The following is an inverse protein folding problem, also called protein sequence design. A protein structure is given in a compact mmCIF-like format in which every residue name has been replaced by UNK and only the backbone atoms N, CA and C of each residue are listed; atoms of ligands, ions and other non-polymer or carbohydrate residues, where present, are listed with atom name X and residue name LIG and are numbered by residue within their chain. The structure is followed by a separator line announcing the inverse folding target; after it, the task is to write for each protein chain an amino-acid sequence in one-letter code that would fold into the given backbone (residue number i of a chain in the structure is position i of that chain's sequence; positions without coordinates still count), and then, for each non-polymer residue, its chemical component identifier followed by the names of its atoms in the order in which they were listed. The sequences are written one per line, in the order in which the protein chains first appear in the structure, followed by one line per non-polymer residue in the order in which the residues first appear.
data_IF_291868997667
#
_entry.id   IF_291868997667
#
_cell.length_a   1.000
_cell.length_b   1.000
_cell.length_c   1.000
_cell.angle_alpha   90.00
_cell.angle_beta   90.00
_cell.angle_gamma   90.00
#
_symmetry.space_group_name_H-M   'P 1'
#
loop_
_entity.id
_entity.type
_entity.pdbx_description
1 polymer ?
#
# COMPACT_ATOMS: atom_id res chain seq x y z
N UNK A 1 -22.04 -18.67 -3.20
CA UNK A 1 -21.06 -17.99 -3.13
C UNK A 1 -19.85 -18.99 -4.03
N UNK A 2 -19.03 -18.42 -4.84
CA UNK A 2 -18.31 -18.69 -5.79
C UNK A 2 -17.12 -19.99 -5.06
N UNK A 3 -17.35 -20.64 -6.06
CA UNK A 3 -15.73 -22.43 -5.45
C UNK A 3 -14.88 -21.39 -5.12
N UNK A 4 -14.74 -20.74 -5.61
CA UNK A 4 -13.11 -20.00 -6.24
C UNK A 4 -12.63 -18.71 -4.84
N UNK A 5 -13.92 -18.21 -4.19
CA UNK A 5 -14.08 -17.30 -2.90
C UNK A 5 -13.96 -18.44 -1.61
N UNK A 6 -14.49 -19.63 -2.11
CA UNK A 6 -14.48 -20.72 -0.82
C UNK A 6 -12.87 -21.10 -0.60
N UNK A 7 -12.04 -21.65 -2.03
CA UNK A 7 -10.37 -21.75 -2.01
C UNK A 7 -9.75 -20.90 -1.62
N UNK A 8 -10.23 -19.84 -2.01
CA UNK A 8 -9.20 -19.01 -1.03
C UNK A 8 -9.67 -18.24 0.36
N UNK A 9 -10.80 -18.44 0.71
CA UNK A 9 -10.87 -18.36 2.03
C UNK A 9 -10.12 -19.31 2.91
N UNK A 10 -10.20 -20.76 2.74
CA UNK A 10 -9.28 -21.95 3.20
C UNK A 10 -7.86 -22.00 3.02
N UNK A 11 -7.01 -21.43 2.05
CA UNK A 11 -5.82 -20.81 2.26
C UNK A 11 -5.80 -19.95 3.11
N UNK A 12 -6.50 -18.75 3.03
CA UNK A 12 -5.94 -17.45 4.04
C UNK A 12 -6.09 -18.06 5.83
N UNK A 13 -6.97 -18.91 5.81
CA UNK A 13 -7.29 -19.45 7.35
C UNK A 13 -6.53 -20.24 7.63
N UNK A 14 -5.40 -21.03 6.49
CA UNK A 14 -4.17 -22.16 7.04
C UNK A 14 -2.78 -21.04 7.18
N UNK A 15 -2.95 -19.68 6.23
CA UNK A 15 -2.07 -18.90 6.29
C UNK A 15 -1.93 -18.09 7.37
N UNK A 16 -2.96 -17.89 8.30
CA UNK A 16 -3.26 -17.13 9.42
C UNK A 16 -3.14 -18.28 10.93
N UNK A 17 -3.23 -19.03 10.95
CA UNK A 17 -3.98 -20.18 11.86
C UNK A 17 -2.86 -21.58 11.90
N UNK A 18 -2.34 -21.35 11.03
CA UNK A 18 -1.59 -22.63 10.42
C UNK A 18 -0.56 -23.19 11.57
N UNK A 19 -0.32 -24.63 12.29
CA UNK A 19 -1.17 -25.80 11.83
C UNK A 19 -2.70 -25.38 12.22
N UNK A 20 -3.57 -25.34 11.43
CA UNK A 20 -5.30 -25.89 11.43
C UNK A 20 -5.88 -27.06 10.87
N UNK A 21 -6.41 -27.82 11.93
CA UNK A 21 -7.58 -29.16 11.21
C UNK A 21 -8.23 -29.00 10.04
N UNK A 22 -8.46 -29.93 9.50
CA UNK A 22 -9.78 -30.14 8.43
C UNK A 22 -11.02 -30.09 9.15
N UNK A 23 -11.08 -30.19 10.42
CA UNK A 23 -12.04 -30.20 11.24
C UNK A 23 -12.57 -28.48 11.97
N UNK A 24 -11.35 -27.86 12.29
CA UNK A 24 -11.57 -26.54 12.49
C UNK A 24 -11.58 -25.94 11.30
N UNK A 25 -11.41 -26.01 10.06
CA UNK A 25 -11.53 -25.27 8.89
C UNK A 25 -12.54 -25.63 8.31
N UNK A 26 -13.31 -26.54 8.42
CA UNK A 26 -14.51 -26.85 8.41
C UNK A 26 -15.71 -26.06 9.10
N UNK A 27 -15.85 -26.15 10.38
CA UNK A 27 -16.40 -25.24 11.51
C UNK A 27 -16.10 -23.41 11.06
N UNK A 28 -14.98 -23.30 10.82
CA UNK A 28 -15.13 -21.73 10.53
C UNK A 28 -15.59 -21.35 8.94
N UNK A 29 -15.30 -21.98 8.04
CA UNK A 29 -15.93 -22.03 6.86
C UNK A 29 -17.33 -22.49 6.45
N UNK A 30 -17.80 -22.97 7.44
CA UNK A 30 -19.52 -23.74 7.52
C UNK A 30 -19.37 -25.02 6.60
N UNK A 31 -19.03 -25.73 6.56
CA UNK A 31 -18.87 -26.61 5.76
C UNK A 31 -18.39 -27.75 6.15
N UNK A 32 -18.48 -29.11 5.15
CA UNK A 32 -17.89 -30.71 6.31
C UNK A 32 -16.15 -30.75 5.84
N UNK A 33 -15.75 -31.48 7.20
CA UNK A 33 -14.63 -31.41 6.70
C UNK A 33 -14.09 -32.70 5.72
N UNK A 34 -14.96 -33.57 4.88
CA UNK A 34 -15.04 -34.08 3.86
C UNK A 34 -14.83 -32.94 2.78
N UNK A 35 -15.96 -31.68 2.41
CA UNK A 35 -15.48 -30.93 1.73
C UNK A 35 -14.30 -29.75 1.67
N UNK A 36 -13.45 -29.95 3.04
CA UNK A 36 -12.12 -29.12 3.11
C UNK A 36 -11.43 -29.97 2.62
N UNK A 37 -11.25 -31.51 2.63
CA UNK A 37 -10.16 -32.14 2.23
C UNK A 37 -10.11 -32.18 0.78
N UNK A 38 -11.29 -32.20 0.28
CA UNK A 38 -11.55 -31.74 -1.04
C UNK A 38 -11.11 -30.28 -1.99
N UNK A 39 -11.28 -29.57 -0.85
CA UNK A 39 -10.68 -27.96 -1.25
C UNK A 39 -9.56 -27.96 -0.87
N UNK A 40 -8.68 -29.21 0.22
CA UNK A 40 -7.24 -29.03 -0.09
C UNK A 40 -6.84 -29.41 -0.93
N UNK A 41 -7.28 -30.89 -1.52
CA UNK A 41 -6.84 -31.27 -2.59
C UNK A 41 -7.12 -30.13 -3.84
N UNK A 42 -8.31 -29.79 -4.56
CA UNK A 42 -8.08 -28.48 -5.34
C UNK A 42 -7.28 -27.55 -5.00
N UNK A 43 -6.51 -27.17 -3.89
CA UNK A 43 -5.85 -26.29 -3.87
C UNK A 43 -4.06 -26.90 -3.82
N UNK A 44 -3.89 -27.67 -3.42
CA UNK A 44 -2.50 -28.82 -4.03
C UNK A 44 -2.66 -28.80 -5.35
N UNK A 45 -3.62 -29.21 -6.07
CA UNK A 45 -3.77 -29.41 -7.86
C UNK A 45 -3.82 -28.12 -7.97
N UNK A 46 -4.03 -26.59 -7.46
CA UNK A 46 -3.53 -25.36 -7.90
C UNK A 46 -2.68 -25.00 -7.62
N UNK A 47 -1.38 -25.53 -7.51
CA UNK A 47 0.02 -25.64 -7.07
C UNK A 47 0.33 -24.70 -5.36
N UNK A 48 -0.37 -24.48 -5.02
CA UNK A 48 -0.42 -23.97 -3.42
C UNK A 48 0.33 -25.53 -2.79
N UNK A 49 1.78 -24.73 -1.68
CA UNK A 49 2.33 -25.68 -1.08
C UNK A 49 1.89 -26.02 0.48
N UNK A 50 0.89 -26.79 0.15
CA UNK A 50 0.12 -27.12 1.57
C UNK A 50 0.74 -28.52 2.60
N UNK A 51 1.42 -28.58 3.42
CA UNK A 51 1.62 -29.62 3.94
C UNK A 51 0.81 -30.27 5.32
N UNK A 52 0.23 -31.38 5.25
CA UNK A 52 -0.86 -32.11 6.09
C UNK A 52 0.38 -32.95 6.67
N UNK A 53 -0.07 -33.45 8.42
CA UNK A 53 0.25 -34.04 9.05
C UNK A 53 -0.88 -34.59 10.04
N UNK A 54 -0.96 -35.95 10.18
CA UNK A 54 -2.49 -36.27 10.91
C UNK A 54 -2.23 -35.84 11.97
N UNK A 55 -3.25 -35.99 12.37
CA UNK A 55 -3.48 -35.18 14.00
C UNK A 55 -3.16 -33.87 14.18
N UNK A 56 -2.23 -33.40 13.38
CA UNK A 56 -1.39 -31.53 13.50
C UNK A 56 -2.19 -30.89 12.62
N UNK A 57 -2.73 -31.11 11.63
CA UNK A 57 -3.53 -30.57 10.70
C UNK A 57 -2.51 -29.95 9.59
N UNK A 58 -3.01 -28.68 8.69
CA UNK A 58 -2.56 -28.75 7.28
C UNK A 58 -1.97 -26.75 7.90
N UNK A 59 -0.88 -26.76 6.80
CA UNK A 59 -0.02 -25.80 7.27
C UNK A 59 0.61 -25.43 5.66
N UNK A 60 1.36 -23.96 5.46
CA UNK A 60 1.85 -23.52 4.15
C UNK A 60 3.62 -23.87 4.24
N UNK A 61 3.92 -23.88 3.48
CA UNK A 61 5.34 -23.79 3.35
C UNK A 61 6.09 -22.89 3.83
N UNK A 62 7.28 -22.52 4.85
CA UNK A 62 8.07 -21.53 5.28
C UNK A 62 8.20 -20.85 4.01
N UNK A 63 8.31 -19.88 4.26
CA UNK A 63 8.51 -18.71 2.70
C UNK A 63 7.41 -19.02 1.78
N UNK A 64 6.21 -19.24 1.99
CA UNK A 64 5.39 -18.83 0.91
C UNK A 64 4.17 -17.09 0.97
N UNK A 65 4.60 -16.70 0.27
CA UNK A 65 4.73 -15.27 0.15
C UNK A 65 3.29 -14.73 0.28
N UNK A 66 3.21 -13.49 0.35
CA UNK A 66 1.96 -13.23 0.73
C UNK A 66 1.23 -13.40 -0.63
N UNK A 67 -0.26 -13.23 -0.76
CA UNK A 67 -0.96 -14.30 -2.15
C UNK A 67 -1.17 -12.81 -2.90
N UNK A 68 -0.93 -13.46 -4.26
CA UNK A 68 -0.91 -12.12 -5.16
C UNK A 68 -1.72 -11.05 -5.05
N UNK A 69 -1.34 -10.08 -5.28
CA UNK A 69 -2.28 -8.74 -4.49
C UNK A 69 -3.21 -8.88 -6.26
N UNK A 70 -4.40 -9.13 -5.90
CA UNK A 70 -5.38 -9.00 -7.15
C UNK A 70 -6.22 -7.78 -6.97
N UNK A 71 -5.87 -6.71 -7.90
CA UNK A 71 -6.44 -5.91 -8.30
C UNK A 71 -6.98 -5.84 -9.48
N UNK A 72 -8.22 -4.96 -9.17
CA UNK A 72 -8.78 -5.18 -10.82
C UNK A 72 -8.04 -3.61 -11.42
N UNK A 73 -8.72 -3.75 -12.94
CA UNK A 73 -8.16 -2.64 -13.65
C UNK A 73 -8.36 -1.11 -12.82
N UNK A 74 -9.53 -0.97 -12.62
CA UNK A 74 -10.08 0.40 -11.89
C UNK A 74 -8.71 1.05 -10.64
N UNK A 75 -8.78 -0.45 -9.74
CA UNK A 75 -7.84 -0.08 -8.54
C UNK A 75 -6.51 0.02 -9.02
N UNK A 76 -5.97 -0.61 -10.55
CA UNK A 76 -4.58 -0.45 -10.95
C UNK A 76 -4.47 1.12 -11.40
N UNK A 77 -5.36 1.58 -12.13
CA UNK A 77 -5.41 2.59 -13.16
C UNK A 77 -5.55 3.60 -11.49
N UNK A 78 -5.89 3.43 -10.39
CA UNK A 78 -6.30 4.76 -9.61
C UNK A 78 -5.15 4.74 -8.46
N UNK A 79 -4.15 3.58 -8.62
CA UNK A 79 -2.74 3.27 -8.12
C UNK A 79 -1.59 4.31 -8.65
N UNK A 80 -1.86 3.82 -9.92
CA UNK A 80 -1.17 4.60 -11.42
C UNK A 80 -1.26 6.19 -11.05
N UNK A 81 -2.36 6.79 -11.04
CA UNK A 81 -2.51 7.90 -11.02
C UNK A 81 -2.11 8.49 -10.01
N UNK A 82 -2.30 7.95 -8.96
CA UNK A 82 -2.45 8.18 -7.29
C UNK A 82 -0.39 8.58 -7.18
N UNK A 83 0.45 7.25 -7.82
CA UNK A 83 1.93 7.66 -7.79
C UNK A 83 2.74 8.46 -8.99
N UNK A 84 1.57 8.71 -9.84
CA UNK A 84 2.23 9.77 -10.87
C UNK A 84 2.11 11.25 -9.93
N UNK A 85 0.70 11.52 -9.36
CA UNK A 85 0.60 12.63 -8.74
C UNK A 85 1.57 12.80 -7.64
N UNK A 86 1.96 11.73 -7.06
CA UNK A 86 2.65 11.90 -5.74
C UNK A 86 4.12 12.30 -6.29
N UNK A 87 4.95 11.86 -7.53
CA UNK A 87 5.85 12.19 -8.28
C UNK A 87 6.33 13.39 -8.88
N UNK A 88 4.76 13.92 -9.19
CA UNK A 88 5.02 15.75 -9.52
C UNK A 88 4.96 16.43 -8.53
N UNK A 89 4.21 15.91 -7.26
CA UNK A 89 3.35 17.11 -6.51
C UNK A 89 3.86 17.47 -4.90
N UNK A 90 4.63 16.17 -4.80
CA UNK A 90 5.33 15.67 -3.43
C UNK A 90 7.22 16.23 -3.26
N UNK A 91 7.83 15.71 -1.80
CA UNK A 91 8.43 16.10 -1.90
C UNK A 91 9.47 14.69 -2.88
N UNK A 92 11.04 14.96 -3.06
CA UNK A 92 11.92 14.36 -3.98
C UNK A 92 11.47 13.26 -2.89
N UNK A 93 11.83 12.55 -1.39
CA UNK A 93 11.74 11.14 -0.66
C UNK A 93 10.27 10.52 -0.68
N UNK A 94 9.54 11.45 -0.60
CA UNK A 94 7.82 10.68 -0.81
C UNK A 94 7.99 10.26 -2.39
N UNK A 95 8.04 10.95 -3.55
CA UNK A 95 8.28 11.14 -4.67
C UNK A 95 8.71 9.93 -5.07
N UNK A 96 9.95 8.98 -4.54
CA UNK A 96 10.97 7.92 -4.45
C UNK A 96 10.35 6.72 -4.25
N UNK A 97 9.60 7.27 -2.23
CA UNK A 97 8.94 5.76 -1.81
C UNK A 97 7.81 5.44 -3.09
N UNK A 98 7.14 6.59 -3.70
CA UNK A 98 5.82 5.97 -4.08
C UNK A 98 6.68 5.46 -5.51
N UNK A 99 7.29 5.41 -6.21
CA UNK A 99 7.75 4.59 -7.39
C UNK A 99 8.55 3.24 -6.93
N UNK A 100 8.88 3.47 -5.83
CA UNK A 100 9.45 2.04 -5.77
C UNK A 100 8.58 0.81 -4.67
N UNK A 101 7.47 1.70 -4.02
CA UNK A 101 6.14 1.43 -3.57
C UNK A 101 5.37 0.75 -4.80
N UNK A 102 5.08 1.32 -6.18
CA UNK A 102 4.69 0.87 -7.21
C UNK A 102 5.13 -0.33 -7.81
N UNK A 103 6.70 -0.44 -8.00
CA UNK A 103 7.64 -1.21 -8.52
C UNK A 103 7.26 -2.40 -7.87
N UNK A 104 7.23 -2.62 -6.21
CA UNK A 104 6.98 -3.62 -5.38
C UNK A 104 5.43 -4.29 -5.48
N UNK A 105 4.20 -3.32 -5.76
CA UNK A 105 3.16 -3.94 -6.29
C UNK A 105 3.43 -4.66 -7.02
N UNK A 106 3.36 -4.08 -8.55
CA UNK A 106 3.37 -4.55 -9.83
C UNK A 106 4.59 -5.98 -9.96
N UNK A 107 5.28 -5.54 -8.83
CA UNK A 107 6.10 -7.45 -9.04
C UNK A 107 5.12 -8.54 -7.94
N UNK A 108 4.28 -8.05 -7.06
CA UNK A 108 3.60 -8.65 -6.38
C UNK A 108 1.89 -9.08 -7.28
N UNK A 109 1.75 -8.24 -7.95
CA UNK A 109 0.69 -8.79 -9.42
C UNK A 109 1.01 -10.19 -10.31
N UNK A 110 -0.56 -11.28 -10.12
CA UNK A 110 -0.22 -12.14 -10.65
C UNK A 110 0.12 -11.50 -12.41
N UNK A 111 1.13 -12.05 -13.28
CA UNK A 111 1.59 -11.85 -14.44
C UNK A 111 0.56 -11.63 -16.03
N UNK A 112 -0.40 -11.71 -15.48
CA UNK A 112 -1.82 -12.75 -16.48
C UNK A 112 -2.60 -11.31 -17.21
N UNK A 113 -2.94 -10.23 -16.95
CA UNK A 113 -3.99 -8.98 -17.57
C UNK A 113 -3.52 -7.91 -17.32
N UNK A 114 -2.71 -7.03 -16.67
CA UNK A 114 -2.28 -5.56 -16.16
C UNK A 114 -1.33 -5.00 -16.10
N UNK A 115 -0.68 -5.20 -17.32
CA UNK A 115 0.95 -4.54 -17.86
C UNK A 115 0.38 -3.04 -16.90
N UNK A 116 1.06 -2.49 -15.80
CA UNK A 116 1.06 -0.87 -15.73
C UNK A 116 1.35 0.37 -16.71
N UNK A 117 2.25 -0.19 -17.98
CA UNK A 117 1.80 0.27 -18.92
C UNK A 117 0.35 0.62 -19.78
N UNK A 118 -0.55 -0.16 -19.88
CA UNK A 118 -1.60 0.10 -19.90
C UNK A 118 -3.01 0.87 -19.51
N UNK A 119 -2.31 1.12 -18.49
CA UNK A 119 -3.30 2.56 -17.80
C UNK A 119 -3.16 3.75 -18.72
N UNK A 120 -4.25 4.20 -19.43
CA UNK A 120 -4.54 5.31 -20.23
C UNK A 120 -4.58 6.55 -19.40
N UNK A 121 -4.71 6.49 -18.25
CA UNK A 121 -4.73 8.06 -17.47
C UNK A 121 -3.29 8.04 -17.38
N UNK A 122 -3.11 9.58 -17.45
CA UNK A 122 -1.66 10.05 -17.08
C UNK A 122 -2.03 11.21 -16.15
N UNK A 123 -1.23 11.63 -15.06
CA UNK A 123 -0.99 13.14 -14.71
C UNK A 123 0.05 13.97 -15.29
N UNK A 124 -0.77 14.76 -16.66
CA UNK A 124 0.59 15.68 -17.22
C UNK A 124 -0.05 16.92 -16.42
N UNK A 125 1.83 16.80 -16.96
CA UNK A 125 2.90 18.25 -15.70
C UNK A 125 2.08 19.98 -16.22
N UNK A 126 1.89 20.18 -15.15
CA UNK A 126 2.31 21.53 -14.70
C UNK A 126 3.77 21.97 -14.46
N UNK A 127 4.83 22.56 -14.91
CA UNK A 127 6.50 22.14 -14.99
C UNK A 127 6.49 22.32 -13.28
N UNK A 128 7.59 21.09 -12.71
CA UNK A 128 7.69 21.50 -11.07
C UNK A 128 8.71 22.53 -10.85
N UNK A 129 8.59 23.46 -10.49
CA UNK A 129 9.94 24.37 -9.57
C UNK A 129 10.33 23.55 -9.04
N UNK A 130 11.41 23.02 -8.89
CA UNK A 130 12.58 21.80 -8.04
C UNK A 130 12.66 22.84 -6.84
N UNK A 131 12.79 23.96 -6.94
CA UNK A 131 13.32 24.79 -5.51
C UNK A 131 12.06 24.16 -4.33
N UNK A 132 10.59 24.18 -4.47
CA UNK A 132 9.94 23.79 -3.53
C UNK A 132 9.70 22.10 -3.11
N UNK A 133 9.89 21.38 -3.85
CA UNK A 133 10.66 19.94 -3.14
C UNK A 133 11.42 19.86 -1.96
N UNK A 134 12.65 20.25 -2.21
CA UNK A 134 13.71 20.36 -1.05
C UNK A 134 12.80 20.91 0.36
N UNK A 135 12.23 22.05 0.16
CA UNK A 135 11.22 22.11 1.83
C UNK A 135 10.66 21.24 1.66
N UNK A 136 9.74 21.00 1.08
CA UNK A 136 8.58 20.13 1.72
C UNK A 136 9.23 18.85 2.38
N UNK A 137 10.54 18.20 1.95
CA UNK A 137 11.31 17.10 2.26
C UNK A 137 11.78 17.57 3.91
N UNK A 138 12.46 18.66 4.11
CA UNK A 138 12.75 19.42 4.93
C UNK A 138 11.77 19.54 5.92
N UNK A 139 10.78 19.98 5.65
CA UNK A 139 9.60 19.93 6.48
C UNK A 139 8.28 18.77 7.14
N UNK A 140 8.83 18.02 6.32
CA UNK A 140 8.53 16.79 6.46
C UNK A 140 9.37 15.75 7.36
N UNK A 141 10.85 15.90 7.33
CA UNK A 141 11.70 15.57 7.92
C UNK A 141 11.49 16.05 9.58
N UNK A 142 11.46 17.16 9.27
CA UNK A 142 11.29 18.25 11.04
C UNK A 142 9.40 17.78 11.75
N UNK A 143 8.59 17.53 11.22
CA UNK A 143 7.67 17.04 11.45
C UNK A 143 7.86 15.11 11.93
N UNK A 144 8.51 14.72 11.37
CA UNK A 144 8.72 13.07 11.73
C UNK A 144 9.75 13.49 12.98
N UNK A 145 11.09 14.05 13.33
CA UNK A 145 11.84 14.48 14.40
C UNK A 145 11.38 15.02 15.47
N UNK A 146 9.71 15.67 15.50
CA UNK A 146 9.47 16.75 16.62
C UNK A 146 9.93 17.90 16.56
N UNK A 147 10.88 18.47 15.48
CA UNK A 147 12.09 19.48 15.66
C UNK A 147 11.45 21.21 14.72
N UNK A 148 12.00 22.07 15.44
CA UNK A 148 11.34 23.33 14.91
C UNK A 148 12.11 23.93 14.05
N UNK A 149 11.69 24.76 12.95
CA UNK A 149 11.96 24.53 11.39
C UNK A 149 11.53 26.38 11.85
N UNK A 150 13.47 26.96 10.79
CA UNK A 150 12.63 28.59 10.96
C UNK A 150 12.59 29.19 9.85
N UNK A 151 11.66 29.79 9.37
CA UNK A 151 11.89 30.60 7.39
C UNK A 151 11.13 32.00 7.70
N UNK A 152 11.43 32.45 6.88
CA UNK A 152 10.59 34.07 6.20
C UNK A 152 9.25 33.78 5.45
N UNK A 153 8.74 34.36 6.17
CA UNK A 153 7.04 34.66 5.90
C UNK A 153 6.48 36.10 5.50
N UNK A 154 6.18 35.69 4.67
CA UNK A 154 5.22 37.27 4.23
C UNK A 154 3.80 36.59 4.35
N UNK A 155 2.86 37.93 5.43
CA UNK A 155 1.19 37.17 5.70
C UNK A 155 0.76 37.64 4.17
N UNK A 156 -0.67 37.94 4.34
CA UNK A 156 -1.55 37.67 3.51
C UNK A 156 -1.60 39.39 3.30
N UNK A 157 -1.53 39.81 4.27
CA UNK A 157 -1.02 41.74 4.01
C UNK A 157 0.14 42.24 3.40
N UNK A 158 1.38 41.25 2.94
CA UNK A 158 2.33 42.07 2.97
C UNK A 158 3.37 41.99 3.57
N UNK A 159 3.10 42.16 5.34
CA UNK A 159 4.00 42.24 6.21
C UNK A 159 5.00 40.76 6.32
N UNK A 160 5.96 41.13 6.67
CA UNK A 160 7.68 40.25 6.03
C UNK A 160 7.72 39.96 7.57
N UNK A 161 8.14 39.14 7.69
CA UNK A 161 8.46 38.20 9.48
C UNK A 161 9.19 37.27 9.33
N UNK A 162 10.25 36.89 10.27
CA UNK A 162 11.02 35.57 10.50
C UNK A 162 10.28 34.71 11.21
N UNK A 163 9.90 33.07 10.56
CA UNK A 163 9.24 32.71 12.60
C UNK A 163 10.08 31.28 12.46
N UNK A 164 9.97 31.31 13.25
CA UNK A 164 9.85 29.73 14.25
C UNK A 164 9.02 29.31 14.60
N UNK A 165 8.97 27.98 13.92
CA UNK A 165 7.52 26.91 14.18
C UNK A 165 7.93 25.50 14.28
N UNK A 166 7.07 25.27 14.98
CA UNK A 166 6.72 23.49 14.92
C UNK A 166 5.88 23.03 13.75
N UNK A 167 6.14 22.37 12.98
CA UNK A 167 5.59 22.41 11.82
C UNK A 167 4.79 20.68 12.12
N UNK A 168 3.48 20.82 11.99
CA UNK A 168 2.42 19.85 12.53
C UNK A 168 1.86 18.81 11.76
N UNK A 169 1.75 19.53 10.55
CA UNK A 169 1.24 18.92 9.44
C UNK A 169 1.80 19.12 7.75
N UNK A 170 1.38 18.80 7.21
CA UNK A 170 1.64 19.21 5.33
C UNK A 170 0.40 18.85 4.69
N UNK A 171 -0.39 19.65 3.94
CA UNK A 171 -1.73 19.58 3.42
C UNK A 171 -1.31 20.25 2.14
N UNK A 172 -1.46 19.27 1.13
CA UNK A 172 -1.76 19.46 -0.38
C UNK A 172 -3.34 19.81 -1.16
N UNK A 173 -3.70 20.88 -1.44
CA UNK A 173 -4.97 21.38 -2.02
C UNK A 173 -4.87 21.53 -3.97
N UNK A 174 -4.23 20.77 -4.49
CA UNK A 174 -4.42 20.81 -5.90
C UNK A 174 -3.47 21.27 -6.87
N UNK A 175 -2.35 21.61 -6.03
CA UNK A 175 -1.42 22.58 -6.50
C UNK A 175 -0.24 23.63 -6.22
N UNK A 176 -0.98 24.02 -4.54
CA UNK A 176 -0.55 24.27 -3.54
C UNK A 176 -0.09 23.41 -2.44
N UNK A 177 0.98 23.43 -1.70
CA UNK A 177 1.04 23.23 -0.27
C UNK A 177 1.07 24.14 1.00
N UNK A 178 0.36 23.29 2.07
CA UNK A 178 0.63 24.79 3.36
C UNK A 178 1.38 23.33 4.05
N UNK A 179 1.58 24.08 5.25
CA UNK A 179 1.97 23.77 6.43
C UNK A 179 1.46 23.77 7.85
N UNK A 180 0.77 23.30 7.94
CA UNK A 180 0.01 23.48 9.70
C UNK A 180 1.15 23.84 10.35
N UNK A 181 1.02 24.52 11.44
CA UNK A 181 2.30 24.93 12.37
C UNK A 181 1.46 25.29 13.51
N UNK A 182 2.63 25.48 14.79
CA UNK A 182 2.25 26.16 16.06
C UNK A 182 3.59 27.16 15.78
N UNK A 183 3.13 28.74 16.30
CA UNK A 183 4.08 29.55 16.37
C UNK A 183 5.00 29.73 17.66
N UNK A 184 6.06 29.31 17.58
CA UNK A 184 6.88 29.32 19.17
C UNK A 184 6.97 30.56 19.70
N UNK A 185 6.93 31.87 18.74
CA UNK A 185 6.77 33.65 18.93
C UNK A 185 6.14 34.32 18.61
#
# INVERSE_FOLDING_TARGET
MRKSDRLFQVVNLIRVHQPITADALAERIGVSARTIYRYIDDLSVSGIPLYGVAGVGYSLREGFELPPLTLTRTELDALMLGVEMLSTAAGTELATAARTLLSKITAALPSTDVAPSLSSIRALRARPATAHQRYLDELNRAIQQASTVRFSYVSLNGAASDRTVFPLGLFYWGGKWTVGTWCVA
#
